data_IF_592229192380
#
_entry.id   IF_592229192380
#
_cell.length_a   1.000
_cell.length_b   1.000
_cell.length_c   1.000
_cell.angle_alpha   90.00
_cell.angle_beta   90.00
_cell.angle_gamma   90.00
#
_symmetry.space_group_name_H-M   'P 1'
#
loop_
_entity.id
_entity.type
_entity.pdbx_description
1 polymer ?
#
# COMPACT_ATOMS: atom_id res chain seq x y z
N UNK A 1 5.98 33.43 -6.05
CA UNK A 1 5.62 32.26 -4.96
C UNK A 1 6.07 30.87 -5.89
N UNK A 2 6.57 30.19 -5.42
CA UNK A 2 7.27 29.07 -5.90
C UNK A 2 7.22 27.92 -6.81
N UNK A 3 7.51 27.84 -7.98
CA UNK A 3 6.79 26.77 -9.26
C UNK A 3 7.47 25.61 -9.66
N UNK A 4 6.82 24.32 -9.08
CA UNK A 4 7.89 23.40 -9.36
C UNK A 4 7.40 22.38 -10.18
N UNK A 5 8.29 22.26 -11.34
CA UNK A 5 7.85 21.59 -12.18
C UNK A 5 7.95 20.18 -12.01
N UNK A 6 7.02 19.00 -12.31
CA UNK A 6 6.45 17.71 -12.04
C UNK A 6 6.70 17.36 -13.82
N UNK A 7 6.72 15.91 -13.52
CA UNK A 7 6.20 14.88 -14.82
C UNK A 7 4.74 14.25 -14.63
N UNK A 8 4.27 14.53 -15.73
CA UNK A 8 3.09 14.34 -15.97
C UNK A 8 2.65 13.02 -16.48
N UNK A 9 3.73 12.18 -16.33
CA UNK A 9 3.19 10.65 -17.12
C UNK A 9 3.53 9.86 -15.71
N UNK A 10 3.53 10.85 -14.71
CA UNK A 10 3.63 10.24 -13.49
C UNK A 10 2.07 10.62 -12.63
N UNK A 11 1.82 12.10 -12.93
CA UNK A 11 0.37 12.23 -12.57
C UNK A 11 -0.68 11.50 -13.31
N UNK A 12 -0.14 11.31 -14.81
CA UNK A 12 -1.46 10.25 -15.06
C UNK A 12 -1.24 9.00 -14.63
N UNK A 13 -0.03 7.99 -14.41
CA UNK A 13 -0.23 7.08 -13.94
C UNK A 13 -0.90 7.26 -12.56
N UNK A 14 -1.13 8.30 -11.85
CA UNK A 14 -2.04 8.30 -10.69
C UNK A 14 -3.32 8.47 -10.54
N UNK A 15 -3.49 9.15 -11.74
CA UNK A 15 -5.44 9.25 -12.09
C UNK A 15 -5.54 7.59 -12.58
N UNK A 16 -4.67 7.05 -13.43
CA UNK A 16 -4.99 5.74 -13.56
C UNK A 16 -5.41 4.68 -12.43
N UNK A 17 -4.46 4.62 -11.43
CA UNK A 17 -4.42 4.31 -10.17
C UNK A 17 -5.57 4.22 -9.28
N UNK A 18 -5.83 5.72 -8.95
CA UNK A 18 -7.12 6.36 -8.83
C UNK A 18 -8.31 6.12 -9.36
N UNK A 19 -8.70 5.73 -10.19
CA UNK A 19 -9.68 5.72 -11.69
C UNK A 19 -10.23 6.84 -11.84
N UNK A 20 -9.27 8.19 -11.53
CA UNK A 20 -9.84 9.31 -12.19
C UNK A 20 -9.40 9.30 -14.05
N UNK A 21 -10.39 9.69 -14.63
CA UNK A 21 -10.86 9.64 -15.83
C UNK A 21 -10.49 10.99 -16.83
N UNK A 22 -9.92 11.71 -15.85
CA UNK A 22 -8.48 12.97 -16.22
C UNK A 22 -8.35 13.92 -15.51
N UNK A 23 -7.05 14.36 -15.94
CA UNK A 23 -6.47 15.39 -15.51
C UNK A 23 -8.15 16.55 -15.27
N UNK A 24 -8.63 16.85 -15.98
CA UNK A 24 -9.53 18.09 -15.27
C UNK A 24 -10.34 17.58 -14.52
N UNK A 25 -10.97 16.31 -14.11
CA UNK A 25 -11.49 15.65 -13.36
C UNK A 25 -11.01 16.06 -11.77
N UNK A 26 -9.72 15.58 -11.71
CA UNK A 26 -9.13 15.96 -10.79
C UNK A 26 -8.24 17.53 -10.10
N UNK A 27 -8.79 18.61 -11.25
CA UNK A 27 -9.19 19.56 -10.81
C UNK A 27 -10.32 19.87 -10.21
N UNK A 28 -10.86 19.57 -10.77
CA UNK A 28 -12.44 19.93 -10.25
C UNK A 28 -12.67 19.18 -8.74
N UNK A 29 -12.08 18.20 -8.83
CA UNK A 29 -11.44 17.90 -7.15
C UNK A 29 -11.19 18.67 -6.42
N UNK A 30 -10.29 18.99 -6.88
CA UNK A 30 -9.22 20.03 -6.20
C UNK A 30 -9.82 20.96 -5.70
N UNK A 31 -10.85 21.59 -6.65
CA UNK A 31 -11.68 23.13 -6.68
C UNK A 31 -10.36 24.10 -6.95
N UNK A 32 -9.82 23.83 -8.37
CA UNK A 32 -8.85 24.34 -9.07
C UNK A 32 -9.59 24.49 -10.79
N UNK A 33 -9.22 25.96 -11.24
CA UNK A 33 -9.35 26.00 -12.70
C UNK A 33 -8.95 24.96 -13.58
N UNK A 34 -7.76 24.69 -13.40
CA UNK A 34 -6.99 23.60 -14.34
C UNK A 34 -5.08 23.24 -13.99
N UNK A 35 -5.06 22.25 -13.88
CA UNK A 35 -3.42 21.69 -13.23
C UNK A 35 -2.69 21.56 -14.68
N UNK A 36 -1.78 22.93 -14.34
CA UNK A 36 -0.80 22.70 -15.72
C UNK A 36 0.64 22.80 -14.56
N UNK A 37 1.98 22.41 -15.83
CA UNK A 37 3.01 22.28 -15.52
C UNK A 37 3.94 23.68 -16.04
N UNK A 38 4.62 24.22 -15.19
CA UNK A 38 4.87 24.57 -13.31
C UNK A 38 3.93 24.90 -12.37
N UNK A 39 3.86 23.66 -11.05
CA UNK A 39 2.36 24.11 -10.45
C UNK A 39 3.04 24.44 -9.21
N UNK A 40 2.03 25.13 -8.87
CA UNK A 40 2.36 25.93 -7.20
C UNK A 40 2.52 24.86 -6.19
N UNK A 41 3.36 25.19 -5.26
CA UNK A 41 3.45 24.45 -3.90
C UNK A 41 2.04 23.93 -3.31
N UNK A 42 0.85 25.28 -3.44
CA UNK A 42 -0.39 24.60 -2.72
C UNK A 42 -1.36 23.60 -4.13
N UNK A 43 -0.95 23.75 -5.19
CA UNK A 43 -1.73 22.80 -5.85
C UNK A 43 -1.02 21.90 -5.62
N UNK A 44 0.00 21.55 -5.45
CA UNK A 44 0.63 20.07 -5.47
C UNK A 44 0.36 19.54 -4.17
N UNK A 45 0.43 20.48 -3.04
CA UNK A 45 -0.03 19.64 -1.38
C UNK A 45 -1.64 19.14 -1.35
N UNK A 46 -2.39 20.37 -2.40
CA UNK A 46 -3.71 19.32 -2.46
C UNK A 46 -3.94 18.14 -3.94
N UNK A 47 -3.30 18.15 -4.20
CA UNK A 47 -2.95 16.41 -5.45
C UNK A 47 -2.37 15.38 -4.57
N UNK A 48 -1.08 15.98 -3.91
CA UNK A 48 -0.87 15.27 -2.61
C UNK A 48 -1.31 14.73 -1.74
N UNK A 49 -2.53 15.33 -0.97
CA UNK A 49 -3.42 15.05 -0.30
C UNK A 49 -4.18 13.72 -0.28
N UNK A 50 -4.23 13.65 -1.99
CA UNK A 50 -5.19 12.46 -2.26
C UNK A 50 -4.00 11.25 -2.62
N UNK A 51 -2.99 11.64 -3.08
CA UNK A 51 -2.00 10.23 -3.55
C UNK A 51 -1.16 9.62 -2.70
N UNK A 52 -1.13 10.70 -1.67
CA UNK A 52 0.09 10.76 -0.84
C UNK A 52 1.26 9.65 -0.85
N UNK A 53 2.18 10.44 -2.20
CA UNK A 53 3.46 9.90 -2.94
C UNK A 53 4.61 10.84 -1.87
N UNK A 54 4.63 12.38 -2.03
CA UNK A 54 5.11 12.79 -1.73
C UNK A 54 5.86 13.55 -2.77
N UNK A 55 6.71 15.07 -2.48
CA UNK A 55 7.12 15.42 -3.03
C UNK A 55 7.94 14.71 -4.68
N UNK A 56 9.25 13.94 -4.09
CA UNK A 56 9.97 12.87 -4.92
C UNK A 56 9.51 12.61 -5.65
N UNK A 57 8.30 12.11 -5.51
CA UNK A 57 7.67 11.39 -6.62
C UNK A 57 7.13 12.05 -7.89
N UNK A 58 6.55 12.99 -7.78
CA UNK A 58 6.51 14.12 -8.48
C UNK A 58 7.71 14.78 -9.77
N UNK A 59 8.57 14.97 -9.28
CA UNK A 59 9.38 15.53 -9.24
C UNK A 59 10.64 14.34 -10.38
N UNK A 60 9.99 13.67 -9.85
CA UNK A 60 11.25 12.47 -10.48
C UNK A 60 10.94 12.33 -12.00
N UNK A 61 11.91 12.49 -12.69
CA UNK A 61 12.00 12.62 -14.40
C UNK A 61 12.37 10.88 -15.05
N UNK A 62 11.95 9.72 -14.40
CA UNK A 62 12.13 8.60 -14.96
C UNK A 62 11.03 8.35 -15.40
N UNK A 63 10.71 7.32 -15.93
CA UNK A 63 8.97 7.30 -16.30
C UNK A 63 8.80 6.05 -15.35
N UNK A 64 7.43 5.65 -15.23
CA UNK A 64 7.14 4.65 -14.58
C UNK A 64 6.16 3.45 -15.23
N UNK A 65 6.74 1.89 -14.92
CA UNK A 65 5.39 0.92 -15.93
C UNK A 65 4.77 0.41 -14.86
N UNK A 66 3.68 0.86 -15.76
CA UNK A 66 2.04 0.46 -15.08
C UNK A 66 1.97 -0.56 -14.46
N UNK A 67 2.67 -1.88 -15.53
CA UNK A 67 1.48 -2.75 -15.87
C UNK A 67 2.25 -3.90 -14.77
N UNK A 68 3.07 -3.65 -13.69
CA UNK A 68 4.06 -4.46 -13.00
C UNK A 68 4.07 -3.80 -12.00
N UNK A 69 3.68 -2.57 -11.37
CA UNK A 69 4.01 -1.69 -10.44
C UNK A 69 3.15 -1.99 -9.11
N UNK A 70 1.82 -2.15 -9.49
CA UNK A 70 0.77 -2.31 -8.26
C UNK A 70 -0.08 -3.41 -8.72
N UNK A 71 -0.82 -4.02 -7.19
CA UNK A 71 -1.84 -4.80 -7.37
C UNK A 71 -2.46 -4.01 -7.98
N UNK A 72 -2.97 -2.73 -7.95
CA UNK A 72 -4.50 -2.06 -8.59
C UNK A 72 -4.15 -2.36 -9.84
N UNK A 73 -3.01 -2.59 -10.28
CA UNK A 73 -3.12 -2.87 -11.70
C UNK A 73 -3.29 -4.20 -12.14
N UNK A 74 -3.17 -5.11 -11.42
CA UNK A 74 -2.99 -6.60 -11.49
C UNK A 74 -4.15 -7.46 -10.84
N UNK A 75 -4.88 -6.98 -10.25
CA UNK A 75 -6.33 -7.89 -10.15
C UNK A 75 -7.18 -7.10 -10.49
N UNK A 76 -7.57 -8.40 -11.72
CA UNK A 76 -8.62 -7.52 -12.32
C UNK A 76 -10.28 -8.01 -11.92
N UNK A 77 -9.86 -8.99 -10.83
CA UNK A 77 -11.22 -9.37 -9.83
C UNK A 77 -11.30 -8.82 -8.84
N UNK A 78 -10.69 -7.82 -8.10
CA UNK A 78 -11.35 -6.86 -6.93
C UNK A 78 -12.90 -6.78 -7.36
N UNK A 79 -14.02 -7.35 -7.04
CA UNK A 79 -15.20 -7.42 -7.22
C UNK A 79 -15.82 -5.94 -6.43
N UNK A 80 -15.13 -5.58 -5.73
CA UNK A 80 -15.54 -4.92 -4.53
C UNK A 80 -14.88 -3.37 -4.91
N UNK A 81 -15.43 -2.26 -5.37
CA UNK A 81 -15.31 -1.25 -5.56
C UNK A 81 -14.57 -0.08 -4.69
N UNK A 82 -12.94 -0.51 -4.81
CA UNK A 82 -12.21 0.62 -3.76
C UNK A 82 -12.58 1.90 -4.36
N UNK A 83 -12.76 2.75 -2.71
CA UNK A 83 -12.72 3.62 -2.68
C UNK A 83 -11.06 4.28 -2.34
N UNK A 84 -10.88 6.17 -2.55
CA UNK A 84 -9.64 6.59 -2.75
C UNK A 84 -8.81 6.36 -1.01
N UNK A 85 -9.28 6.11 -0.25
CA UNK A 85 -9.10 5.51 1.02
C UNK A 85 -8.12 4.12 0.86
N UNK A 86 -9.01 3.23 0.31
CA UNK A 86 -8.62 1.70 -0.20
C UNK A 86 -7.57 2.10 -0.53
N UNK A 87 -7.59 2.75 -1.83
CA UNK A 87 -6.18 2.78 -2.95
C UNK A 87 -5.08 3.16 -2.30
N UNK A 88 -5.36 4.58 -1.17
CA UNK A 88 -3.83 5.18 -0.25
C UNK A 88 -3.75 4.27 0.71
N UNK A 89 -4.58 3.14 1.33
CA UNK A 89 -3.65 2.29 2.09
C UNK A 89 -3.19 1.21 1.11
N UNK A 90 -3.59 0.42 0.11
CA UNK A 90 -3.19 -0.19 -0.59
C UNK A 90 -1.17 0.11 -1.52
N UNK A 91 -1.47 1.28 -1.90
CA UNK A 91 -0.09 2.29 -2.55
C UNK A 91 0.55 2.28 -1.22
N UNK A 92 0.17 2.75 -0.34
CA UNK A 92 1.24 2.92 1.39
C UNK A 92 1.95 1.76 1.89
N UNK A 93 1.10 0.77 1.50
CA UNK A 93 1.70 -0.94 1.76
C UNK A 93 2.29 -1.48 0.98
N UNK A 94 2.85 -0.81 -0.12
CA UNK A 94 3.25 -1.70 -1.36
C UNK A 94 4.72 -0.24 -1.28
N UNK A 95 4.53 0.48 -1.26
CA UNK A 95 5.84 1.18 -0.72
C UNK A 95 6.46 0.73 0.22
N UNK A 96 5.83 0.53 1.52
CA UNK A 96 6.15 0.00 2.53
C UNK A 96 6.85 -1.27 2.72
N UNK A 97 6.44 -2.07 1.41
CA UNK A 97 7.24 -3.61 1.02
C UNK A 97 8.12 -3.48 0.12
N UNK A 98 8.29 -2.28 -0.79
CA UNK A 98 9.21 -1.89 -1.87
C UNK A 98 10.70 -1.53 -0.98
N UNK A 99 10.37 -0.62 0.14
CA UNK A 99 11.45 0.24 0.89
C UNK A 99 11.83 -1.75 1.92
N UNK A 100 10.91 -1.85 2.29
CA UNK A 100 11.44 -3.21 3.37
C UNK A 100 12.41 -4.01 2.40
N UNK A 101 11.82 -4.39 1.06
CA UNK A 101 12.64 -5.03 0.30
C UNK A 101 14.11 -4.64 0.09
N UNK A 102 14.06 -3.32 -0.58
CA UNK A 102 15.11 -2.10 -1.00
C UNK A 102 16.48 -2.91 0.41
N UNK A 103 16.01 -1.98 1.74
CA UNK A 103 16.86 -2.46 2.66
C UNK A 103 17.58 -4.00 2.93
N UNK A 104 16.51 -4.96 2.86
CA UNK A 104 17.07 -6.46 2.60
C UNK A 104 18.20 -6.57 1.71
N UNK A 105 17.90 -5.95 0.32
CA UNK A 105 18.98 -6.62 -0.63
C UNK A 105 19.84 -5.78 -0.47
N UNK A 106 19.97 -4.62 0.14
CA UNK A 106 21.13 -3.99 0.49
C UNK A 106 21.94 -4.38 1.40
N UNK A 107 20.97 -5.04 2.58
CA UNK A 107 22.06 -5.77 4.09
C UNK A 107 22.39 -6.98 3.82
N UNK A 108 22.14 -7.75 2.49
CA UNK A 108 22.19 -8.99 2.17
C UNK A 108 20.93 -10.27 3.35
N UNK A 109 19.84 -9.66 3.44
CA UNK A 109 18.94 -9.78 4.38
C UNK A 109 18.08 -11.01 3.80
N UNK A 110 18.05 -12.28 3.73
CA UNK A 110 16.92 -13.32 2.92
C UNK A 110 15.49 -13.35 3.86
N UNK A 111 14.73 -12.59 3.75
CA UNK A 111 13.39 -12.87 4.56
C UNK A 111 12.51 -13.54 3.50
N UNK A 112 13.03 -12.92 2.21
CA UNK A 112 11.55 -13.62 0.94
C UNK A 112 11.46 -14.91 0.94
N UNK A 113 12.11 -15.40 1.53
CA UNK A 113 11.71 -17.18 1.07
C UNK A 113 11.10 -17.72 2.30
N UNK A 114 9.89 -18.15 2.17
CA UNK A 114 8.55 -18.35 2.96
C UNK A 114 9.27 -19.48 3.55
N UNK A 115 9.34 -19.56 5.00
CA UNK A 115 9.40 -20.89 5.93
C UNK A 115 8.46 -21.95 5.74
N UNK A 116 7.39 -21.56 5.11
CA UNK A 116 5.81 -22.39 5.11
C UNK A 116 5.15 -22.79 3.51
N UNK A 117 4.76 -23.73 3.36
CA UNK A 117 4.25 -24.05 1.85
C UNK A 117 3.20 -23.15 1.89
N UNK A 118 3.00 -23.39 0.81
CA UNK A 118 1.47 -22.75 -0.20
C UNK A 118 0.20 -23.64 0.14
N UNK A 119 -1.01 -23.58 0.60
CA UNK A 119 -2.23 -24.13 1.07
C UNK A 119 -3.18 -23.62 -0.01
N UNK A 120 -3.93 -24.43 -0.01
CA UNK A 120 -5.06 -24.10 -0.89
C UNK A 120 -6.22 -24.33 -0.35
N UNK A 121 -7.57 -24.27 -0.98
CA UNK A 121 -8.68 -24.82 -0.33
C UNK A 121 -9.05 -25.73 -0.40
N UNK A 122 -8.37 -27.04 -1.34
CA UNK A 122 -8.66 -28.49 -1.19
C UNK A 122 -7.57 -28.88 -0.36
N UNK A 123 -6.48 -28.25 0.36
CA UNK A 123 -6.03 -29.07 1.55
C UNK A 123 -6.58 -29.43 2.77
N UNK A 124 -6.35 -30.62 3.18
CA UNK A 124 -6.88 -31.21 4.65
C UNK A 124 -6.82 -29.80 5.52
N UNK A 125 -7.81 -29.31 6.11
CA UNK A 125 -7.93 -28.24 7.13
C UNK A 125 -7.55 -28.62 8.20
N UNK A 126 -7.48 -29.89 8.44
CA UNK A 126 -6.96 -30.32 9.91
C UNK A 126 -5.06 -30.76 9.77
N UNK A 127 -5.19 -30.89 8.52
CA UNK A 127 -3.33 -31.24 8.55
C UNK A 127 -2.79 -29.73 8.12
N UNK A 128 -3.73 -28.53 7.59
CA UNK A 128 -3.34 -27.44 7.81
C UNK A 128 -3.10 -26.11 9.10
N UNK A 129 -4.17 -26.65 9.59
CA UNK A 129 -4.15 -26.07 11.62
C UNK A 129 -3.23 -26.68 12.04
N UNK A 130 -2.80 -28.23 12.02
CA UNK A 130 -1.70 -28.48 12.70
C UNK A 130 -0.45 -28.11 12.07
N UNK A 131 -0.27 -27.66 11.13
CA UNK A 131 1.05 -27.11 10.64
C UNK A 131 1.10 -25.70 11.39
N UNK A 132 -0.03 -24.61 11.00
CA UNK A 132 -0.14 -23.50 11.66
C UNK A 132 -0.18 -23.53 13.02
N UNK A 133 0.23 -24.32 13.99
CA UNK A 133 -0.12 -24.51 15.78
C UNK A 133 1.05 -23.43 16.07
N UNK A 134 2.14 -23.18 15.40
CA UNK A 134 3.00 -22.44 15.89
C UNK A 134 2.68 -20.88 15.82
N UNK A 135 1.60 -20.62 15.43
CA UNK A 135 0.53 -19.63 15.44
C UNK A 135 0.58 -19.02 16.88
N UNK A 136 0.11 -20.45 17.96
CA UNK A 136 -0.71 -19.86 18.86
C UNK A 136 -0.03 -20.14 20.04
N UNK A 137 0.11 -19.16 20.76
CA UNK A 137 1.32 -19.38 22.09
C UNK A 137 0.05 -19.52 23.04
N UNK A 138 0.48 -20.81 23.70
CA UNK A 138 -0.23 -21.35 24.82
C UNK A 138 -0.10 -20.55 25.90
N UNK A 139 -1.37 -20.65 26.68
CA UNK A 139 -1.42 -20.23 28.19
C UNK A 139 -1.20 -18.48 28.07
N UNK A 140 -1.51 -17.99 27.38
CA UNK A 140 -1.48 -16.65 27.65
C UNK A 140 -2.95 -16.10 27.46
N UNK A 141 -3.24 -15.02 28.99
CA UNK A 141 -4.24 -14.97 29.02
C UNK A 141 -4.63 -13.15 28.91
N UNK A 142 -2.89 -12.65 28.54
CA UNK A 142 -3.45 -11.14 28.44
C UNK A 142 -3.27 -10.91 26.88
N UNK A 143 -3.95 -10.23 26.23
CA UNK A 143 -4.67 -9.96 24.98
C UNK A 143 -3.11 -9.40 24.07
N UNK A 144 -2.08 -8.30 24.98
CA UNK A 144 -1.24 -7.67 24.07
C UNK A 144 -0.27 -8.35 24.65
N UNK A 145 0.48 -9.29 25.38
CA UNK A 145 1.12 -10.40 25.19
C UNK A 145 0.60 -11.68 24.29
N UNK A 146 -0.51 -11.89 24.20
CA UNK A 146 -0.61 -13.12 23.28
C UNK A 146 -0.61 -12.09 21.89
N UNK A 147 -0.60 -11.08 21.37
CA UNK A 147 -0.63 -10.33 19.98
C UNK A 147 1.11 -10.55 19.81
N UNK A 148 1.63 -9.78 20.81
CA UNK A 148 3.14 -9.78 20.93
C UNK A 148 3.74 -11.13 20.35
N UNK A 149 3.24 -11.82 21.16
CA UNK A 149 3.99 -13.95 20.50
C UNK A 149 3.33 -13.89 19.23
N UNK A 150 1.91 -14.03 19.44
CA UNK A 150 1.84 -14.19 17.78
C UNK A 150 2.85 -13.30 16.48
N UNK A 151 2.95 -12.07 16.98
CA UNK A 151 3.68 -11.26 15.72
C UNK A 151 4.75 -12.01 15.79
N UNK A 152 5.96 -12.24 17.16
CA UNK A 152 7.23 -12.72 17.20
C UNK A 152 7.36 -14.14 16.57
N UNK A 153 5.84 -15.06 16.30
CA UNK A 153 5.77 -16.49 15.72
C UNK A 153 5.78 -15.99 14.15
N UNK A 154 4.94 -15.09 13.48
CA UNK A 154 5.26 -14.72 12.24
C UNK A 154 6.12 -14.27 11.86
N UNK A 155 7.21 -13.86 12.51
CA UNK A 155 8.38 -13.20 12.23
C UNK A 155 9.65 -14.25 11.94
N UNK A 156 9.60 -15.73 12.90
CA UNK A 156 10.38 -16.18 12.84
C UNK A 156 9.79 -17.42 11.79
N UNK A 157 8.95 -17.30 11.06
CA UNK A 157 8.77 -17.77 9.74
C UNK A 157 8.66 -16.71 8.39
N UNK A 158 9.37 -15.33 8.58
CA UNK A 158 9.48 -14.68 7.55
C UNK A 158 8.86 -14.30 7.29
N UNK A 159 7.49 -13.75 8.06
CA UNK A 159 6.33 -13.07 7.58
C UNK A 159 6.52 -11.94 8.29
N UNK A 160 6.02 -10.76 7.37
CA UNK A 160 6.47 -9.40 7.79
C UNK A 160 4.76 -8.92 7.93
N UNK A 161 4.55 -7.99 9.16
CA UNK A 161 3.23 -7.40 10.02
C UNK A 161 3.26 -6.36 9.81
N UNK A 162 2.52 -5.56 9.07
CA UNK A 162 2.55 -4.18 8.74
C UNK A 162 1.42 -3.55 9.36
N UNK A 163 1.28 -3.01 10.61
CA UNK A 163 0.27 -2.14 11.21
C UNK A 163 0.23 -0.83 10.21
N UNK A 164 -1.23 -1.05 10.34
CA UNK A 164 -2.42 0.67 9.85
C UNK A 164 -3.27 1.25 10.82
N UNK A 165 -2.83 2.42 11.27
CA UNK A 165 -3.51 2.70 12.26
C UNK A 165 -4.70 4.20 11.61
N UNK A 166 -5.80 4.40 10.99
CA UNK A 166 -6.38 5.13 10.32
C UNK A 166 -6.51 6.09 12.00
N UNK A 167 -6.26 7.73 11.67
CA UNK A 167 -6.70 8.55 12.34
C UNK A 167 -8.35 8.95 12.03
N UNK A 168 -9.38 9.08 13.09
CA UNK A 168 -10.06 9.30 12.81
C UNK A 168 -10.73 10.90 12.17
N UNK A 169 -9.61 11.65 11.83
CA UNK A 169 -9.93 12.59 11.07
C UNK A 169 -9.56 12.67 9.30
N UNK A 170 -8.92 11.87 9.12
CA UNK A 170 -8.84 11.51 7.69
C UNK A 170 -9.95 12.05 6.81
N UNK A 171 -9.70 12.50 5.78
CA UNK A 171 -10.70 12.82 4.95
C UNK A 171 -11.26 11.49 3.54
N UNK A 172 -10.45 10.38 3.76
CA UNK A 172 -10.27 9.68 3.00
C UNK A 172 -10.02 8.35 3.97
N UNK A 173 -10.95 7.24 4.06
CA UNK A 173 -10.67 6.70 5.49
C UNK A 173 -10.96 5.21 3.93
N UNK A 174 -10.10 3.97 4.67
CA UNK A 174 -10.22 2.92 4.05
C UNK A 174 -10.93 2.20 4.45
N UNK A 175 -12.22 1.33 3.82
CA UNK A 175 -12.87 0.42 4.30
C UNK A 175 -12.70 -1.15 4.19
N UNK A 176 -11.12 -1.47 3.91
CA UNK A 176 -10.58 -2.43 3.91
C UNK A 176 -10.10 -3.24 5.19
N UNK A 177 -10.85 -4.04 5.32
CA UNK A 177 -10.28 -4.86 6.17
C UNK A 177 -8.97 -5.96 6.12
N UNK A 178 -8.23 -5.54 6.44
CA UNK A 178 -6.92 -6.31 5.95
C UNK A 178 -6.92 -7.81 6.62
N UNK A 179 -6.99 -8.83 6.27
CA UNK A 179 -6.08 -9.71 6.44
C UNK A 179 -5.76 -10.59 4.75
N UNK A 180 -4.45 -9.91 4.63
CA UNK A 180 -4.10 -10.49 3.22
C UNK A 180 -3.03 -11.60 2.99
#
# INVERSE_FOLDING_TARGET
MANININFDRLNYLLELFDFGSINELAGYIGVKEIKNPLTKKTLNEIDNIFKRGLDFYTNPNSIDNKQSSILFRKNNIQEKLNVGDKQLISKIEQQISYISGLAKITNFNFSTRKFGQFNINDNPREVAKQMQFLLAKNIKDDKKFLQSFIDNLAKHNILVIEEVQHPNFKHKSNLCGFL
#
